data_IF_749449565465
#
_entry.id   IF_749449565465
#
_cell.length_a   1.000
_cell.length_b   1.000
_cell.length_c   1.000
_cell.angle_alpha   90.00
_cell.angle_beta   90.00
_cell.angle_gamma   90.00
#
_symmetry.space_group_name_H-M   'P 1'
#
loop_
_entity.id
_entity.type
_entity.pdbx_description
1 polymer ?
#
# COMPACT_ATOMS: atom_id res chain seq x y z
N UNK A 1 8.24 -20.21 -17.96
CA UNK A 1 8.28 -22.20 -18.78
C UNK A 1 6.87 -21.97 -18.96
N UNK A 2 5.22 -21.73 -18.30
CA UNK A 2 4.53 -21.91 -19.55
C UNK A 2 4.12 -21.64 -20.80
N UNK A 3 4.47 -20.02 -21.11
CA UNK A 3 4.76 -19.59 -22.18
C UNK A 3 5.52 -20.48 -23.60
N UNK A 4 6.87 -20.68 -23.31
CA UNK A 4 7.97 -21.73 -23.53
C UNK A 4 7.26 -23.38 -24.28
N UNK A 5 6.53 -23.38 -23.17
CA UNK A 5 5.62 -25.01 -23.42
C UNK A 5 4.21 -24.99 -24.76
N UNK A 6 3.81 -23.67 -24.52
CA UNK A 6 2.86 -23.37 -25.75
C UNK A 6 3.28 -23.02 -26.67
N UNK A 7 4.42 -21.98 -27.04
CA UNK A 7 5.22 -21.95 -27.96
C UNK A 7 5.95 -23.11 -28.76
N UNK A 8 5.83 -24.36 -27.80
CA UNK A 8 6.49 -25.39 -28.61
C UNK A 8 4.99 -26.28 -28.81
N UNK A 9 4.32 -26.13 -28.26
CA UNK A 9 3.24 -27.01 -28.92
C UNK A 9 2.01 -26.72 -30.02
N UNK A 10 2.71 -24.73 -30.29
CA UNK A 10 2.32 -24.56 -31.46
C UNK A 10 3.12 -25.09 -32.65
N UNK A 11 4.47 -25.13 -32.36
CA UNK A 11 5.36 -25.75 -33.61
C UNK A 11 5.15 -26.71 -33.87
N UNK A 12 4.61 -28.04 -32.74
CA UNK A 12 4.44 -29.33 -32.99
C UNK A 12 2.97 -29.59 -33.37
N UNK A 13 2.08 -29.00 -33.66
CA UNK A 13 0.90 -29.31 -33.90
C UNK A 13 1.09 -28.76 -35.12
N UNK A 14 1.46 -27.46 -35.47
CA UNK A 14 1.50 -26.73 -37.01
C UNK A 14 3.26 -26.88 -37.56
N UNK A 15 3.60 -28.25 -37.57
CA UNK A 15 5.01 -28.42 -38.05
C UNK A 15 5.05 -28.12 -39.26
N UNK A 16 3.98 -29.21 -40.18
CA UNK A 16 3.80 -28.96 -41.67
C UNK A 16 3.19 -27.56 -42.13
N UNK A 17 2.87 -26.60 -41.62
CA UNK A 17 2.84 -25.49 -42.78
C UNK A 17 2.88 -24.43 -41.24
N UNK A 18 4.43 -23.80 -40.77
CA UNK A 18 4.23 -23.29 -40.29
C UNK A 18 4.04 -21.21 -40.15
N UNK A 19 3.82 -21.39 -41.63
CA UNK A 19 3.55 -19.42 -42.00
C UNK A 19 4.74 -18.76 -41.55
N UNK A 20 5.76 -18.97 -41.48
CA UNK A 20 7.05 -17.94 -41.06
C UNK A 20 6.90 -16.61 -41.52
N UNK A 21 6.62 -16.13 -42.72
CA UNK A 21 6.51 -14.69 -43.18
C UNK A 21 5.13 -13.94 -42.39
N UNK A 22 3.95 -14.56 -42.20
CA UNK A 22 3.26 -14.00 -41.80
C UNK A 22 3.24 -13.98 -40.26
N UNK A 23 3.96 -15.05 -39.65
CA UNK A 23 4.18 -15.12 -38.14
C UNK A 23 5.14 -14.19 -37.71
N UNK A 24 6.08 -14.08 -38.51
CA UNK A 24 7.48 -13.43 -38.58
C UNK A 24 7.20 -12.22 -37.24
N UNK A 25 6.39 -11.22 -37.49
CA UNK A 25 7.04 -10.26 -36.23
C UNK A 25 5.84 -10.91 -35.40
N UNK A 26 5.64 -11.82 -34.72
CA UNK A 26 4.46 -12.28 -33.88
C UNK A 26 5.79 -13.12 -32.95
N UNK A 27 6.57 -13.67 -33.73
CA UNK A 27 7.42 -14.52 -33.11
C UNK A 27 8.50 -14.20 -32.81
N UNK A 28 9.36 -12.52 -33.43
CA UNK A 28 10.00 -11.72 -32.90
C UNK A 28 9.94 -11.02 -31.54
N UNK A 29 8.55 -10.77 -31.38
CA UNK A 29 7.57 -10.31 -30.11
C UNK A 29 8.03 -11.22 -28.98
N UNK A 30 7.54 -12.26 -29.14
CA UNK A 30 7.30 -13.44 -28.39
C UNK A 30 9.42 -13.97 -27.95
N UNK A 31 10.04 -13.76 -28.63
CA UNK A 31 11.52 -13.88 -29.08
C UNK A 31 12.35 -13.01 -27.78
N UNK A 32 12.11 -11.78 -28.22
CA UNK A 32 12.11 -10.48 -27.44
C UNK A 32 11.87 -10.17 -25.94
N UNK A 33 10.83 -10.80 -26.06
CA UNK A 33 9.85 -10.35 -24.47
C UNK A 33 10.51 -11.59 -23.74
N UNK A 34 11.11 -12.70 -24.13
CA UNK A 34 11.92 -13.97 -23.53
C UNK A 34 13.18 -13.99 -23.15
N UNK A 35 13.66 -12.97 -24.28
CA UNK A 35 15.07 -12.68 -23.71
C UNK A 35 15.67 -11.30 -23.12
N UNK A 36 14.57 -10.40 -22.97
CA UNK A 36 14.86 -9.31 -22.18
C UNK A 36 14.56 -10.21 -21.15
N UNK A 37 13.31 -11.14 -20.47
CA UNK A 37 13.32 -11.66 -19.37
C UNK A 37 14.17 -12.20 -18.94
N UNK A 38 15.11 -13.55 -19.63
CA UNK A 38 16.01 -13.80 -19.56
C UNK A 38 17.98 -12.79 -18.77
N UNK A 39 17.85 -11.77 -19.76
CA UNK A 39 18.59 -10.66 -19.37
C UNK A 39 18.63 -9.93 -17.94
N UNK A 40 17.09 -9.73 -17.48
CA UNK A 40 17.15 -8.64 -16.36
C UNK A 40 16.96 -10.15 -15.41
N UNK A 41 16.56 -11.45 -15.54
CA UNK A 41 16.96 -12.56 -14.53
C UNK A 41 18.35 -12.74 -14.21
N UNK A 42 19.53 -12.83 -15.41
CA UNK A 42 20.75 -12.89 -15.16
C UNK A 42 21.41 -11.66 -14.30
N UNK A 43 20.92 -10.43 -14.97
CA UNK A 43 21.41 -9.15 -14.20
C UNK A 43 21.67 -9.34 -12.64
N UNK A 44 20.44 -9.84 -12.05
CA UNK A 44 19.86 -9.70 -11.02
C UNK A 44 20.15 -11.30 -10.16
N UNK A 45 20.44 -11.55 -10.81
CA UNK A 45 21.22 -13.31 -10.06
C UNK A 45 22.30 -12.64 -9.20
N UNK A 46 22.86 -11.39 -8.96
CA UNK A 46 23.88 -10.85 -8.57
C UNK A 46 23.47 -10.85 -6.99
N UNK A 47 22.48 -10.53 -6.81
CA UNK A 47 21.92 -10.17 -5.55
C UNK A 47 20.92 -11.73 -5.24
N UNK A 48 21.52 -12.81 -5.18
CA UNK A 48 20.77 -13.59 -4.69
C UNK A 48 19.55 -14.41 -5.06
N UNK A 49 19.58 -15.81 -5.24
CA UNK A 49 17.99 -16.41 -6.04
C UNK A 49 16.65 -16.20 -5.84
N UNK A 50 16.44 -15.62 -4.67
CA UNK A 50 15.16 -14.78 -4.47
C UNK A 50 14.96 -13.94 -5.11
N UNK A 51 16.06 -12.74 -5.37
CA UNK A 51 16.33 -11.51 -5.76
C UNK A 51 16.14 -11.88 -7.55
N UNK A 52 16.93 -12.91 -8.22
CA UNK A 52 16.91 -13.28 -9.41
C UNK A 52 15.56 -13.73 -9.79
N UNK A 53 14.67 -14.38 -9.19
CA UNK A 53 13.17 -14.92 -9.38
C UNK A 53 12.23 -14.30 -9.06
N UNK A 54 12.50 -12.76 -8.51
CA UNK A 54 11.33 -12.03 -7.67
C UNK A 54 10.60 -11.47 -9.59
N UNK A 55 9.47 -11.95 -9.39
CA UNK A 55 8.49 -11.14 -10.61
C UNK A 55 7.99 -9.68 -10.47
N UNK A 56 9.51 -8.70 -10.79
CA UNK A 56 9.10 -6.94 -10.77
C UNK A 56 8.71 -6.67 -12.33
N UNK A 57 8.81 -7.98 -13.25
CA UNK A 57 9.05 -7.20 -15.03
C UNK A 57 7.85 -7.97 -15.68
N UNK A 58 6.95 -8.49 -15.05
CA UNK A 58 5.85 -8.92 -15.29
C UNK A 58 5.02 -8.14 -17.01
N UNK A 59 5.60 -7.02 -17.18
CA UNK A 59 4.92 -6.11 -18.32
C UNK A 59 5.88 -6.29 -19.34
N UNK A 60 7.16 -6.77 -19.32
CA UNK A 60 7.94 -7.31 -20.28
C UNK A 60 7.23 -9.24 -20.46
N UNK A 61 6.78 -9.93 -19.61
CA UNK A 61 6.08 -11.30 -20.30
C UNK A 61 4.59 -10.87 -21.03
N UNK A 62 4.29 -9.84 -20.75
CA UNK A 62 2.79 -9.42 -21.42
C UNK A 62 2.94 -9.48 -22.93
N UNK A 63 4.03 -9.22 -23.45
CA UNK A 63 4.47 -8.77 -24.78
C UNK A 63 3.73 -10.21 -25.53
N UNK A 64 4.98 -11.13 -24.84
CA UNK A 64 5.14 -12.36 -25.42
C UNK A 64 3.52 -13.16 -25.10
N UNK A 65 2.52 -13.00 -24.43
CA UNK A 65 1.54 -13.80 -24.48
C UNK A 65 0.52 -12.93 -25.38
N UNK A 66 0.60 -11.34 -25.75
CA UNK A 66 0.28 -10.64 -26.81
C UNK A 66 0.56 -11.86 -28.07
N UNK A 67 1.90 -11.69 -28.49
CA UNK A 67 2.55 -12.61 -29.35
C UNK A 67 2.16 -13.71 -29.82
N UNK A 68 1.91 -14.76 -28.66
CA UNK A 68 1.23 -15.70 -28.59
C UNK A 68 -0.08 -16.13 -29.19
N UNK A 69 -1.08 -14.85 -28.54
CA UNK A 69 -2.59 -14.85 -29.24
C UNK A 69 -2.72 -14.63 -30.58
N UNK A 70 -2.06 -14.24 -31.10
CA UNK A 70 -1.82 -13.80 -32.38
C UNK A 70 -1.46 -14.79 -33.43
N UNK A 71 -0.32 -15.55 -32.84
CA UNK A 71 0.04 -16.62 -33.51
C UNK A 71 -1.00 -17.31 -33.71
N UNK A 72 -1.40 -17.99 -32.35
CA UNK A 72 -2.63 -18.98 -32.46
C UNK A 72 -3.71 -18.86 -33.39
N UNK A 73 -4.49 -16.94 -33.07
CA UNK A 73 -5.53 -16.61 -33.83
C UNK A 73 -5.03 -16.85 -35.34
N UNK A 74 -3.51 -16.81 -35.86
CA UNK A 74 -3.43 -16.62 -37.42
C UNK A 74 -3.71 -18.20 -37.86
N UNK A 75 -3.49 -19.24 -36.72
CA UNK A 75 -3.14 -20.76 -37.06
C UNK A 75 -4.85 -21.10 -36.95
N UNK A 76 -5.82 -20.42 -35.93
CA UNK A 76 -6.98 -21.14 -36.18
C UNK A 76 -7.87 -20.22 -37.40
N UNK A 77 -6.95 -19.36 -38.25
CA UNK A 77 -7.89 -18.81 -39.33
C UNK A 77 -7.44 -19.37 -40.59
N UNK A 78 -6.16 -19.98 -40.29
CA UNK A 78 -5.73 -20.65 -41.84
C UNK A 78 -6.86 -21.95 -42.10
N UNK A 79 -6.68 -22.30 -40.45
CA UNK A 79 -7.33 -23.77 -40.90
C UNK A 79 -9.29 -23.80 -41.35
N UNK A 80 -9.74 -23.08 -40.45
CA UNK A 80 -10.76 -21.89 -41.06
C UNK A 80 -11.11 -22.34 -42.50
N UNK A 81 -10.38 -21.23 -43.26
CA UNK A 81 -10.03 -21.36 -44.61
C UNK A 81 -9.82 -22.05 -45.30
N UNK A 82 -8.64 -23.19 -45.09
CA UNK A 82 -8.30 -23.99 -46.21
C UNK A 82 -9.10 -25.01 -46.05
N UNK A 83 -10.11 -25.50 -44.60
CA UNK A 83 -11.15 -26.53 -44.59
C UNK A 83 -12.25 -26.28 -45.70
N UNK A 84 -12.45 -25.18 -46.44
CA UNK A 84 -13.37 -25.24 -47.80
C UNK A 84 -12.94 -25.67 -48.93
N UNK A 85 -11.53 -26.29 -48.63
CA UNK A 85 -10.99 -26.41 -50.08
C UNK A 85 -10.39 -27.91 -50.39
N UNK A 86 -10.57 -28.64 -48.94
CA UNK A 86 -10.01 -29.99 -48.49
C UNK A 86 -10.92 -31.43 -49.87
N UNK A 87 -9.93 -31.99 -50.78
CA UNK A 87 -10.00 -33.00 -51.29
C UNK A 87 -10.98 -34.69 -50.57
N UNK A 88 -11.36 -35.19 -51.54
CA UNK A 88 -12.72 -36.01 -50.59
C UNK A 88 -11.79 -37.10 -49.77
N UNK A 89 -10.49 -37.40 -49.75
CA UNK A 89 -9.83 -38.57 -49.01
C UNK A 89 -9.67 -38.55 -47.59
N UNK A 90 -10.64 -39.56 -47.12
CA UNK A 90 -11.07 -39.54 -45.24
C UNK A 90 -9.91 -39.41 -44.98
N UNK A 91 -8.96 -39.70 -44.64
CA UNK A 91 -7.42 -39.30 -44.04
C UNK A 91 -6.96 -38.01 -44.16
N UNK A 92 -6.81 -37.21 -44.67
CA UNK A 92 -6.70 -35.90 -44.84
C UNK A 92 -7.56 -34.97 -44.12
N UNK A 93 -8.99 -35.48 -44.48
CA UNK A 93 -9.97 -34.68 -43.55
C UNK A 93 -9.33 -34.77 -42.24
N UNK A 94 -9.64 -36.56 -41.56
CA UNK A 94 -9.71 -36.49 -39.87
C UNK A 94 -8.15 -35.23 -39.43
N UNK A 95 -7.35 -36.11 -40.28
CA UNK A 95 -5.79 -35.37 -39.66
C UNK A 95 -6.55 -33.33 -39.86
N UNK A 96 -6.95 -32.97 -40.87
CA UNK A 96 -7.15 -31.56 -40.54
C UNK A 96 -8.24 -30.99 -39.47
N UNK A 97 -9.03 -32.00 -39.09
CA UNK A 97 -10.02 -31.43 -38.40
C UNK A 97 -9.28 -31.74 -36.56
N UNK A 98 -8.32 -32.52 -36.79
CA UNK A 98 -7.53 -32.82 -35.28
C UNK A 98 -7.29 -31.94 -35.01
N UNK A 99 -6.31 -31.22 -36.22
CA UNK A 99 -4.96 -30.34 -36.10
C UNK A 99 -6.48 -29.20 -35.78
N UNK A 100 -7.32 -28.49 -36.36
CA UNK A 100 -8.24 -27.46 -36.13
C UNK A 100 -8.40 -26.99 -34.79
N UNK A 101 -8.95 -28.92 -34.03
CA UNK A 101 -9.38 -28.97 -33.03
C UNK A 101 -8.09 -28.40 -31.99
N UNK A 102 -6.93 -28.88 -31.59
CA UNK A 102 -5.89 -28.72 -31.48
C UNK A 102 -5.09 -27.14 -31.28
N UNK A 103 -5.75 -25.79 -32.23
CA UNK A 103 -5.46 -25.08 -32.52
C UNK A 103 -6.65 -24.32 -31.44
N UNK A 104 -7.66 -24.26 -31.75
CA UNK A 104 -8.66 -23.73 -30.64
C UNK A 104 -8.39 -24.22 -29.19
N UNK A 105 -8.15 -25.66 -28.86
CA UNK A 105 -7.51 -25.47 -27.58
C UNK A 105 -6.52 -24.55 -27.35
N UNK A 106 -5.09 -24.35 -27.84
CA UNK A 106 -4.44 -23.63 -27.86
C UNK A 106 -4.41 -21.99 -27.76
N UNK A 107 -5.74 -22.10 -28.52
CA UNK A 107 -6.05 -20.66 -28.13
C UNK A 107 -6.58 -20.37 -27.02
N UNK A 108 -7.77 -20.95 -26.76
CA UNK A 108 -8.49 -21.33 -25.59
C UNK A 108 -7.35 -21.25 -24.32
N UNK A 109 -6.38 -21.56 -24.26
CA UNK A 109 -5.31 -21.85 -23.21
C UNK A 109 -4.48 -20.64 -23.39
N UNK A 110 -4.46 -19.99 -24.17
CA UNK A 110 -3.53 -19.03 -24.37
C UNK A 110 -4.55 -17.31 -23.36
N UNK A 111 -6.08 -17.26 -23.92
CA UNK A 111 -6.85 -16.54 -23.54
C UNK A 111 -6.85 -16.57 -21.71
N UNK A 112 -7.24 -18.29 -21.30
CA UNK A 112 -7.22 -18.30 -20.27
C UNK A 112 -6.20 -17.92 -19.43
N UNK A 113 -5.09 -17.98 -20.01
CA UNK A 113 -3.58 -17.18 -19.27
C UNK A 113 -3.81 -15.83 -19.18
N UNK A 114 -4.69 -15.30 -20.24
CA UNK A 114 -4.49 -13.86 -19.70
C UNK A 114 -5.40 -13.45 -19.03
N UNK A 115 -6.49 -14.21 -19.09
CA UNK A 115 -7.84 -14.09 -17.83
C UNK A 115 -7.30 -14.25 -16.72
N UNK A 116 -6.98 -15.28 -15.93
CA UNK A 116 -6.14 -15.46 -15.01
C UNK A 116 -4.72 -14.57 -14.43
N UNK A 117 -4.02 -14.39 -15.18
CA UNK A 117 -3.00 -13.27 -15.17
C UNK A 117 -3.85 -11.91 -14.93
N UNK A 118 -4.90 -11.81 -15.59
CA UNK A 118 -4.99 -10.22 -15.29
C UNK A 118 -5.85 -10.07 -14.07
N UNK A 119 -6.70 -11.05 -13.63
CA UNK A 119 -7.72 -11.21 -12.64
C UNK A 119 -6.66 -11.16 -10.85
N UNK A 120 -5.70 -12.19 -11.26
CA UNK A 120 -4.67 -12.26 -10.16
C UNK A 120 -4.66 -11.57 -9.62
N UNK A 121 -3.19 -9.88 -10.80
CA UNK A 121 -2.50 -9.44 -10.69
C UNK A 121 -2.98 -8.41 -9.98
N UNK A 122 -4.70 -7.88 -10.73
CA UNK A 122 -5.86 -6.97 -10.39
C UNK A 122 -5.65 -7.08 -8.81
N UNK A 123 -6.24 -8.19 -8.36
CA UNK A 123 -6.53 -8.62 -6.77
C UNK A 123 -5.49 -8.11 -5.80
N UNK A 124 -4.37 -9.02 -6.24
CA UNK A 124 -2.92 -8.97 -5.57
C UNK A 124 -2.88 -7.46 -5.88
N UNK A 125 -2.69 -6.20 -6.45
CA UNK A 125 -2.25 -5.16 -6.95
C UNK A 125 -3.14 -4.55 -5.47
N UNK A 126 -4.64 -4.01 -5.63
CA UNK A 126 -5.49 -3.96 -4.50
C UNK A 126 -4.94 -4.09 -3.48
N UNK A 127 -4.99 -5.38 -2.74
CA UNK A 127 -4.22 -5.63 -1.30
C UNK A 127 -3.27 -5.20 -0.86
N UNK A 128 -1.86 -5.43 -1.57
CA UNK A 128 -0.47 -4.86 -1.78
C UNK A 128 -0.89 -3.46 -1.54
N UNK A 129 -1.98 -2.66 -2.81
CA UNK A 129 -2.12 -1.17 -2.76
C UNK A 129 -2.38 -0.55 -1.03
N UNK A 130 -3.54 -1.44 -0.69
CA UNK A 130 -3.94 -1.05 0.61
C UNK A 130 -3.05 -0.93 1.98
N UNK A 131 -1.74 -2.10 2.12
CA UNK A 131 -1.29 -2.29 2.86
C UNK A 131 -0.16 -0.98 2.46
N UNK A 132 0.62 -0.76 1.17
CA UNK A 132 1.39 0.15 1.19
C UNK A 132 0.75 1.68 1.25
N UNK A 133 -0.22 1.98 1.04
CA UNK A 133 -1.40 2.77 1.25
C UNK A 133 -1.12 3.25 2.76
N UNK A 134 -0.73 1.95 4.09
CA UNK A 134 -0.97 2.32 5.03
C UNK A 134 0.28 2.89 6.01
N UNK A 135 1.37 2.24 5.07
CA UNK A 135 2.84 2.27 5.09
C UNK A 135 3.62 3.65 4.92
N UNK A 136 2.72 4.20 3.69
CA UNK A 136 3.01 5.58 3.23
C UNK A 136 2.42 6.64 4.05
N UNK A 137 1.42 6.76 4.50
CA UNK A 137 0.71 7.56 5.64
C UNK A 137 1.63 7.22 7.25
N UNK A 138 1.77 6.41 7.21
CA UNK A 138 3.16 6.30 8.67
C UNK A 138 4.01 7.04 7.87
N UNK A 139 4.65 6.59 7.26
CA UNK A 139 6.08 7.55 6.64
C UNK A 139 6.36 8.96 6.47
N UNK A 140 5.06 9.50 5.85
CA UNK A 140 4.37 10.62 5.92
C UNK A 140 4.26 11.79 6.89
N UNK A 141 3.58 10.29 8.17
CA UNK A 141 3.90 10.77 9.67
C UNK A 141 4.92 11.42 10.08
N UNK A 142 5.73 10.30 9.86
CA UNK A 142 7.01 10.34 10.50
C UNK A 142 7.94 11.41 9.92
N UNK A 143 7.78 11.59 8.89
CA UNK A 143 8.61 12.60 7.88
C UNK A 143 8.02 14.41 8.50
N UNK A 144 6.64 14.42 8.56
CA UNK A 144 6.18 15.64 9.19
C UNK A 144 6.53 16.07 10.53
N UNK A 145 6.51 14.93 11.71
CA UNK A 145 6.98 14.97 12.49
C UNK A 145 8.56 14.85 13.35
N UNK A 146 9.40 15.23 12.04
CA UNK A 146 10.50 14.32 12.67
C UNK A 146 11.53 14.63 13.67
N UNK A 147 11.42 15.53 13.97
CA UNK A 147 11.74 16.53 15.13
C UNK A 147 11.58 15.81 16.45
N UNK A 148 9.99 15.13 16.67
CA UNK A 148 9.78 14.35 17.80
C UNK A 148 9.57 12.72 17.36
N UNK A 149 10.05 12.78 16.48
CA UNK A 149 10.18 10.93 16.10
C UNK A 149 11.54 10.32 17.11
N UNK A 150 11.70 8.99 17.26
CA UNK A 150 13.03 8.40 17.81
C UNK A 150 13.65 7.84 16.26
N UNK A 151 14.88 7.43 16.17
CA UNK A 151 15.60 7.43 15.12
C UNK A 151 15.30 6.04 14.53
N UNK A 152 14.68 5.10 15.45
CA UNK A 152 14.00 3.43 14.99
C UNK A 152 12.98 4.23 13.75
N UNK A 153 12.21 5.08 13.92
CA UNK A 153 11.16 5.34 13.39
C UNK A 153 11.89 6.04 11.85
N UNK A 154 12.42 6.86 11.97
CA UNK A 154 13.22 7.37 11.00
C UNK A 154 14.18 6.33 10.06
N UNK A 155 14.59 5.13 10.54
CA UNK A 155 14.97 5.03 9.75
C UNK A 155 14.53 3.34 8.69
N UNK A 156 13.20 3.41 9.17
CA UNK A 156 11.77 3.24 8.16
C UNK A 156 11.45 3.79 6.84
N UNK A 157 12.45 4.89 7.24
CA UNK A 157 12.19 5.51 5.74
C UNK A 157 13.40 6.15 4.88
N UNK A 158 14.36 5.80 5.74
CA UNK A 158 15.77 5.31 5.08
C UNK A 158 16.90 4.85 6.39
N UNK A 159 17.75 3.82 6.30
CA UNK A 159 18.77 3.88 6.90
C UNK A 159 19.60 4.30 8.05
N UNK A 160 20.26 5.48 7.56
CA UNK A 160 20.18 6.51 8.24
C UNK A 160 19.44 7.56 9.09
N UNK A 161 18.99 7.73 10.26
CA UNK A 161 18.09 8.64 10.91
C UNK A 161 19.06 10.10 10.45
N UNK A 162 20.03 9.90 10.59
CA UNK A 162 20.83 11.81 10.75
C UNK A 162 20.28 12.28 9.48
N UNK A 163 20.69 11.46 8.32
CA UNK A 163 20.80 11.72 7.20
C UNK A 163 18.82 12.27 6.97
N UNK A 164 18.04 11.78 7.34
CA UNK A 164 16.76 11.82 7.13
C UNK A 164 16.47 13.08 7.77
N UNK A 165 16.83 13.36 9.37
CA UNK A 165 16.71 14.40 9.73
C UNK A 165 17.19 15.95 9.09
N UNK A 166 18.55 16.11 8.62
CA UNK A 166 19.14 17.04 8.08
C UNK A 166 18.29 17.27 6.23
N UNK A 167 18.08 16.57 5.85
CA UNK A 167 17.34 16.95 4.50
C UNK A 167 16.17 17.07 4.64
N UNK A 168 15.15 16.20 5.87
CA UNK A 168 14.27 16.74 6.68
C UNK A 168 13.64 18.14 6.67
N UNK A 169 15.03 18.66 7.68
CA UNK A 169 14.68 20.26 7.70
C UNK A 169 14.74 21.18 6.31
N UNK A 170 15.60 20.13 5.24
CA UNK A 170 15.60 21.11 4.18
C UNK A 170 14.67 21.04 3.32
N UNK A 171 13.80 20.33 3.30
CA UNK A 171 12.73 20.03 2.77
C UNK A 171 11.11 20.75 3.75
N UNK A 172 11.77 21.01 4.93
CA UNK A 172 10.76 22.11 5.61
C UNK A 172 11.26 23.63 5.42
N UNK A 173 12.44 23.79 5.29
CA UNK A 173 12.82 24.66 4.85
C UNK A 173 12.36 25.42 3.23
N UNK A 174 11.96 24.78 2.15
CA UNK A 174 11.82 24.92 0.87
C UNK A 174 10.34 25.07 0.75
N UNK A 175 9.63 24.44 1.96
CA UNK A 175 8.08 24.30 2.02
C UNK A 175 8.07 22.80 1.06
N UNK A 176 8.84 21.63 0.56
CA UNK A 176 8.56 20.87 -0.37
C UNK A 176 8.14 19.64 0.53
N UNK A 177 7.51 18.52 -0.14
CA UNK A 177 6.85 17.16 0.02
C UNK A 177 5.61 17.68 0.95
N UNK A 178 5.82 16.69 2.05
CA UNK A 178 4.85 16.42 3.20
C UNK A 178 4.46 17.70 3.88
N UNK A 179 5.95 19.14 3.59
CA UNK A 179 5.53 20.49 4.37
C UNK A 179 5.09 21.35 3.52
N UNK A 180 4.83 20.86 2.28
CA UNK A 180 3.56 21.58 1.64
C UNK A 180 2.36 21.92 2.07
N UNK A 181 1.91 20.72 2.59
CA UNK A 181 0.44 20.80 2.60
C UNK A 181 0.17 21.46 4.07
N UNK A 182 -1.26 22.11 4.44
CA UNK A 182 -1.76 23.30 5.37
C UNK A 182 -1.80 22.35 6.45
N UNK A 183 -1.08 23.44 7.54
CA UNK A 183 -1.10 22.80 8.96
C UNK A 183 -1.57 23.57 9.87
N UNK A 184 -1.92 22.95 10.92
CA UNK A 184 -2.76 23.22 12.45
C UNK A 184 -1.27 23.63 12.96
N UNK A 185 -1.64 24.88 13.24
CA UNK A 185 -0.26 25.50 14.57
C UNK A 185 -1.65 25.59 15.48
N UNK A 186 -1.17 24.84 16.77
CA UNK A 186 -2.35 24.72 18.05
C UNK A 186 -2.25 26.48 18.88
N UNK A 187 -1.49 26.72 18.48
CA UNK A 187 -1.17 27.98 18.86
C UNK A 187 -1.77 29.48 18.58
N UNK A 188 -2.11 29.21 16.96
CA UNK A 188 -2.24 30.12 16.55
C UNK A 188 -3.94 30.11 16.38
N UNK A 189 -4.91 29.12 17.23
CA UNK A 189 -6.33 28.78 16.62
C UNK A 189 -7.25 29.24 18.45
N UNK A 190 -8.11 29.50 17.75
CA UNK A 190 -8.78 30.11 19.32
C UNK A 190 -9.26 28.68 20.17
N UNK A 191 -8.76 28.98 21.27
CA UNK A 191 -9.26 28.01 22.43
C UNK A 191 -10.81 28.55 22.74
N UNK A 192 -11.66 26.90 22.75
CA UNK A 192 -12.68 26.90 23.46
C UNK A 192 -12.72 26.34 24.85
N UNK A 193 -13.48 26.57 25.60
CA UNK A 193 -14.00 26.24 26.84
C UNK A 193 -15.02 25.33 26.52
N UNK A 194 -14.61 24.06 25.71
CA UNK A 194 -15.67 22.98 25.67
C UNK A 194 -14.66 21.96 26.21
N UNK A 195 -15.18 21.08 26.10
CA UNK A 195 -15.15 19.34 26.57
C UNK A 195 -14.91 18.61 25.14
N UNK A 196 -13.60 18.37 24.31
CA UNK A 196 -13.90 17.26 23.25
C UNK A 196 -14.44 16.04 23.20
N UNK A 197 -14.86 15.19 22.66
CA UNK A 197 -15.93 14.17 22.46
C UNK A 197 -14.68 13.37 21.87
N UNK A 198 -13.91 12.68 22.78
CA UNK A 198 -12.58 11.47 22.14
C UNK A 198 -12.92 10.68 23.25
N UNK A 199 -11.78 9.46 22.68
CA UNK A 199 -11.37 8.12 23.57
C UNK A 199 -9.50 8.26 23.66
N UNK A 200 -8.85 8.13 24.42
CA UNK A 200 -8.05 7.18 24.55
C UNK A 200 -7.68 6.05 25.12
N UNK A 201 -7.88 5.39 23.76
CA UNK A 201 -7.79 3.54 23.49
C UNK A 201 -6.81 2.84 24.65
N UNK A 202 -5.50 3.41 23.96
CA UNK A 202 -4.32 2.88 24.14
C UNK A 202 -3.03 3.88 24.58
N UNK A 203 -2.31 3.76 25.35
CA UNK A 203 -0.67 4.12 25.70
C UNK A 203 0.24 2.92 25.22
N UNK A 204 1.12 3.18 24.56
CA UNK A 204 2.15 2.19 24.48
C UNK A 204 1.53 0.33 24.56
N UNK A 205 0.40 0.43 23.94
CA UNK A 205 -0.22 -1.10 23.43
C UNK A 205 -1.46 -1.48 25.06
N UNK A 206 -1.07 -0.71 26.40
CA UNK A 206 -1.71 -0.84 27.13
C UNK A 206 -3.19 0.02 27.40
N UNK A 207 -4.19 -0.81 26.84
CA UNK A 207 -5.56 -0.03 27.16
C UNK A 207 -6.21 0.39 28.15
N UNK A 208 -5.71 1.59 27.93
CA UNK A 208 -6.35 2.61 29.49
C UNK A 208 -7.81 3.11 29.31
N UNK A 209 -8.44 3.00 28.35
CA UNK A 209 -10.19 3.11 28.06
C UNK A 209 -10.74 2.10 28.79
N UNK A 210 -10.43 0.84 29.66
CA UNK A 210 -10.89 0.09 30.23
C UNK A 210 -10.28 0.70 31.63
N UNK A 211 -9.88 1.28 32.28
CA UNK A 211 -9.34 2.21 33.50
C UNK A 211 -10.17 2.51 33.81
N UNK A 212 -10.79 2.47 35.03
CA UNK A 212 -12.11 3.50 35.55
C UNK A 212 -11.42 4.59 36.24
N UNK A 213 -9.90 4.57 36.89
CA UNK A 213 -9.92 5.77 37.33
C UNK A 213 -9.73 6.85 36.50
N UNK A 214 -9.96 7.79 37.00
CA UNK A 214 -10.13 9.30 36.78
C UNK A 214 -8.49 9.92 36.41
N UNK A 215 -7.85 9.11 36.85
CA UNK A 215 -6.30 9.42 36.18
C UNK A 215 -5.42 8.22 36.63
N UNK A 216 -4.83 8.07 35.05
CA UNK A 216 -4.24 6.88 34.83
C UNK A 216 -2.52 6.84 34.54
N UNK A 217 -1.82 5.86 35.40
CA UNK A 217 -0.12 6.19 35.84
C UNK A 217 0.22 4.96 35.00
N UNK A 218 1.05 5.35 33.98
CA UNK A 218 1.93 4.76 33.07
C UNK A 218 3.31 4.92 33.30
N UNK A 219 4.05 4.11 33.58
CA UNK A 219 5.47 4.09 33.81
C UNK A 219 5.96 3.55 32.14
N UNK A 220 6.79 4.72 31.55
CA UNK A 220 7.40 4.45 30.90
C UNK A 220 9.44 4.59 31.08
N UNK A 221 9.38 2.91 31.11
CA UNK A 221 10.97 2.65 31.37
C UNK A 221 11.60 3.02 29.94
N UNK A 222 12.59 3.63 30.37
CA UNK A 222 13.83 4.93 28.92
C UNK A 222 14.24 3.78 28.53
N UNK A 223 14.82 2.62 29.57
CA UNK A 223 15.59 1.62 28.61
C UNK A 223 14.82 0.44 27.71
N UNK A 224 13.83 0.53 27.80
CA UNK A 224 12.70 -0.88 27.17
C UNK A 224 11.83 0.16 25.98
N UNK A 225 11.65 1.39 25.72
CA UNK A 225 10.50 2.05 25.40
C UNK A 225 11.40 3.22 24.87
N UNK A 226 11.72 2.90 23.41
CA UNK A 226 12.04 4.05 22.38
C UNK A 226 11.03 5.04 21.81
N UNK A 227 9.96 4.89 21.91
CA UNK A 227 8.73 5.31 21.42
C UNK A 227 7.43 5.21 22.46
N UNK A 228 6.50 6.52 22.58
CA UNK A 228 5.55 6.62 23.08
C UNK A 228 4.68 6.91 22.25
N UNK A 229 3.61 5.74 22.08
CA UNK A 229 2.40 5.72 21.11
C UNK A 229 0.96 5.53 21.49
N UNK A 230 0.65 6.66 21.35
CA UNK A 230 -0.74 7.02 21.79
C UNK A 230 -1.88 6.95 20.94
N UNK A 231 -2.74 6.09 21.08
CA UNK A 231 -4.03 5.55 20.32
C UNK A 231 -5.71 5.90 20.63
N UNK A 232 -6.22 6.26 19.78
CA UNK A 232 -7.30 6.92 20.21
C UNK A 232 -8.54 7.20 19.25
N UNK A 233 -9.59 8.04 19.75
CA UNK A 233 -10.69 8.44 18.29
C UNK A 233 -10.71 9.73 19.03
N UNK A 234 -11.35 10.70 18.26
CA UNK A 234 -11.98 12.30 18.35
C UNK A 234 -12.65 12.62 17.12
N UNK A 235 -13.77 13.55 17.85
CA UNK A 235 -14.93 13.89 16.81
C UNK A 235 -14.99 15.39 17.08
N UNK A 236 -15.33 16.52 16.12
CA UNK A 236 -16.17 17.50 16.72
C UNK A 236 -16.99 17.57 17.00
N UNK A 237 -17.33 18.50 18.36
CA UNK A 237 -18.99 18.13 19.39
C UNK A 237 -19.47 19.02 18.91
N UNK A 238 -19.08 20.56 18.34
CA UNK A 238 -19.89 21.48 17.55
C UNK A 238 -20.78 21.07 16.55
N UNK A 239 -20.15 20.50 15.31
CA UNK A 239 -20.40 19.71 14.30
C UNK A 239 -20.89 18.32 13.87
N UNK A 240 -20.67 18.10 15.28
CA UNK A 240 -20.62 16.19 15.10
C UNK A 240 -19.99 15.61 13.78
N UNK A 241 -19.03 16.22 13.70
CA UNK A 241 -18.54 15.66 12.25
C UNK A 241 -16.96 15.43 12.99
N UNK A 242 -15.80 14.77 11.63
CA UNK A 242 -14.54 14.29 12.04
C UNK A 242 -13.64 15.57 12.65
N UNK A 243 -13.31 15.90 13.57
CA UNK A 243 -12.00 16.92 13.71
C UNK A 243 -11.00 16.81 12.68
N UNK A 244 -10.59 18.45 12.40
CA UNK A 244 -9.57 18.56 11.44
C UNK A 244 -8.27 17.94 11.80
N UNK A 245 -8.06 18.29 12.66
CA UNK A 245 -6.69 17.16 13.29
C UNK A 245 -6.86 17.39 14.67
N UNK A 246 -5.80 16.27 15.36
CA UNK A 246 -5.73 16.07 16.76
C UNK A 246 -4.46 16.22 17.11
N UNK A 247 -4.16 16.48 18.31
CA UNK A 247 -2.78 16.72 18.73
C UNK A 247 -2.84 15.95 20.27
N UNK A 248 -1.69 15.52 20.81
CA UNK A 248 -1.21 15.18 21.82
C UNK A 248 -0.68 16.48 22.96
N UNK A 249 -0.57 16.97 23.92
CA UNK A 249 -0.13 17.90 24.74
C UNK A 249 -0.05 17.66 25.62
N UNK A 250 1.61 17.50 25.98
CA UNK A 250 2.80 17.07 27.14
C UNK A 250 3.00 18.58 27.86
N UNK A 251 2.36 18.35 29.29
CA UNK A 251 2.91 19.50 30.45
C UNK A 251 2.59 21.12 29.85
N UNK A 252 1.63 21.00 28.98
CA UNK A 252 0.98 22.05 28.50
C UNK A 252 2.54 23.02 27.82
N UNK A 253 3.51 22.15 27.14
CA UNK A 253 4.66 22.82 26.00
C UNK A 253 4.90 22.21 25.11
N UNK A 254 4.56 20.93 25.14
CA UNK A 254 4.90 19.58 23.86
C UNK A 254 4.13 19.50 23.26
N UNK A 255 3.70 20.17 22.14
CA UNK A 255 2.55 20.31 21.04
C UNK A 255 2.84 18.91 19.97
N UNK A 256 2.67 17.58 20.35
CA UNK A 256 2.44 16.53 19.31
C UNK A 256 1.25 16.01 18.57
N UNK A 257 1.70 16.59 16.89
CA UNK A 257 0.57 16.54 16.18
C UNK A 257 0.25 14.90 15.92
N UNK A 258 -1.02 14.40 15.39
CA UNK A 258 -1.33 12.69 15.60
C UNK A 258 -1.38 12.30 13.74
N UNK A 259 -1.28 11.29 13.75
CA UNK A 259 -1.66 10.89 12.59
C UNK A 259 -3.39 10.45 12.69
N UNK A 260 -4.36 11.61 12.20
CA UNK A 260 -5.42 11.47 12.52
C UNK A 260 -6.36 11.34 11.04
N UNK A 261 -7.45 10.34 10.78
CA UNK A 261 -8.23 9.63 9.57
C UNK A 261 -8.17 8.31 9.97
N UNK A 262 -7.80 7.77 10.65
CA UNK A 262 -7.01 6.11 11.06
C UNK A 262 -9.12 5.73 11.11
N UNK A 263 -9.10 4.91 10.46
CA UNK A 263 -10.09 3.93 9.87
C UNK A 263 -10.61 2.97 11.88
N UNK A 264 -12.04 3.16 12.29
CA UNK A 264 -12.63 2.34 12.99
C UNK A 264 -13.63 2.06 13.00
N UNK A 265 -14.05 1.06 12.52
CA UNK A 265 -14.99 0.18 12.08
C UNK A 265 -16.10 0.06 13.46
N UNK A 266 -15.65 -0.13 14.92
CA UNK A 266 -16.15 -0.16 16.43
C UNK A 266 -17.20 0.97 16.35
N UNK A 267 -17.21 2.20 15.73
CA UNK A 267 -17.42 3.38 16.39
C UNK A 267 -18.73 3.74 15.34
N UNK A 268 -18.87 2.97 14.47
CA UNK A 268 -19.82 2.87 13.29
C UNK A 268 -21.46 2.41 14.16
N UNK A 269 -20.56 1.17 14.50
CA UNK A 269 -21.70 0.91 15.73
C UNK A 269 -22.23 1.25 16.98
N UNK A 270 -21.26 1.86 17.57
CA UNK A 270 -21.67 2.27 19.14
C UNK A 270 -22.15 3.61 18.80
N UNK A 271 -21.71 4.51 18.05
CA UNK A 271 -22.09 5.56 17.90
C UNK A 271 -23.02 6.06 16.87
N UNK A 272 -23.63 5.17 16.35
CA UNK A 272 -24.23 5.33 15.36
C UNK A 272 -24.32 6.14 13.86
N UNK A 273 -23.21 6.77 13.88
CA UNK A 273 -22.77 8.04 12.97
C UNK A 273 -21.51 7.33 12.12
N UNK A 274 -22.23 7.26 10.43
CA UNK A 274 -20.95 6.91 9.42
C UNK A 274 -19.91 7.48 9.29
N UNK A 275 -20.44 8.95 9.67
CA UNK A 275 -19.13 10.11 9.45
C UNK A 275 -18.23 9.32 10.40
N UNK A 276 -17.99 8.66 11.19
CA UNK A 276 -16.76 8.66 12.23
C UNK A 276 -16.08 7.73 11.92
N UNK A 277 -16.34 6.63 10.77
CA UNK A 277 -15.80 5.61 10.42
C UNK A 277 -13.88 6.26 10.11
N UNK A 278 -13.74 7.23 10.33
CA UNK A 278 -12.34 8.04 10.05
C UNK A 278 -11.83 8.53 11.09
N UNK A 279 -12.68 8.75 12.67
CA UNK A 279 -12.47 9.59 13.36
C UNK A 279 -10.73 9.26 14.70
N UNK A 280 -9.98 7.87 13.96
CA UNK A 280 -9.03 7.39 14.55
C UNK A 280 -7.93 7.89 14.99
N UNK A 281 -7.17 8.31 15.66
CA UNK A 281 -5.87 9.07 15.59
C UNK A 281 -5.10 7.85 16.53
N UNK A 282 -3.64 8.14 15.82
CA UNK A 282 -2.52 7.89 16.63
C UNK A 282 -1.12 9.06 16.19
N UNK A 283 -0.57 9.11 17.69
CA UNK A 283 0.43 9.37 17.78
C UNK A 283 1.69 9.21 18.01
N UNK A 284 2.85 9.40 17.76
CA UNK A 284 4.20 8.89 18.65
C UNK A 284 4.93 9.62 18.72
N UNK A 285 6.16 9.82 19.58
CA UNK A 285 7.42 10.63 19.88
C UNK A 285 8.39 10.07 20.58
N UNK A 286 9.50 10.76 20.82
CA UNK A 286 10.27 10.51 21.61
C UNK A 286 10.23 10.42 23.17
N UNK A 287 10.94 9.64 23.66
CA UNK A 287 10.48 9.37 25.33
C UNK A 287 11.34 10.53 25.74
N UNK A 288 12.63 10.73 24.83
CA UNK A 288 13.78 11.14 25.99
C UNK A 288 13.77 12.86 25.46
N UNK A 289 12.35 13.36 24.99
CA UNK A 289 11.87 14.83 25.02
C UNK A 289 10.87 15.27 26.24
N UNK A 290 11.04 14.66 26.73
CA UNK A 290 10.15 14.64 28.59
C UNK A 290 11.16 15.18 29.52
N UNK A 291 12.62 13.77 29.97
CA UNK A 291 12.93 14.19 30.50
C UNK A 291 12.57 12.96 31.86
N UNK A 292 13.31 13.04 32.91
CA UNK A 292 12.87 11.91 33.93
C UNK A 292 11.68 12.78 35.42
N UNK A 293 10.77 11.67 34.98
CA UNK A 293 9.94 12.73 36.00
C UNK A 293 7.90 12.08 35.30
N UNK A 294 7.19 13.52 35.75
CA UNK A 294 5.76 12.49 35.91
C UNK A 294 5.38 13.74 34.71
N UNK A 295 5.01 13.14 33.62
CA UNK A 295 4.32 14.38 32.58
C UNK A 295 3.16 14.01 32.56
N UNK A 296 2.00 15.23 32.51
CA UNK A 296 0.57 15.04 32.20
C UNK A 296 0.46 15.42 30.47
N UNK A 297 -0.71 14.51 29.89
CA UNK A 297 -1.41 14.23 28.81
C UNK A 297 -2.34 15.12 28.48
N UNK A 298 -2.60 15.53 27.71
CA UNK A 298 -3.98 16.18 27.34
C UNK A 298 -4.34 16.14 25.99
N UNK A 299 -5.28 15.39 25.45
CA UNK A 299 -6.05 15.87 23.97
C UNK A 299 -6.29 16.91 23.62
N UNK A 300 -5.66 17.65 22.73
CA UNK A 300 -6.26 18.55 22.12
C UNK A 300 -6.86 18.34 20.60
N UNK A 301 -8.34 18.91 20.30
CA UNK A 301 -9.03 18.64 18.96
C UNK A 301 -9.51 19.24 18.57
N UNK A 302 -8.93 19.37 17.03
CA UNK A 302 -9.12 21.04 16.32
C UNK A 302 -10.42 20.64 16.25
N UNK A 303 -11.72 21.79 15.46
CA UNK A 303 -12.86 22.02 14.91
C UNK A 303 -12.73 21.75 13.42
N UNK A 304 -13.71 21.21 12.62
CA UNK A 304 -14.08 20.44 11.42
C UNK A 304 -13.82 21.50 10.68
N UNK A 305 -14.01 22.82 11.07
CA UNK A 305 -13.42 23.87 10.07
C UNK A 305 -12.02 24.60 10.34
N UNK A 306 -11.38 24.16 11.19
CA UNK A 306 -9.67 24.05 11.38
C UNK A 306 -10.15 25.94 12.08
N UNK A 307 -10.90 26.40 12.66
CA UNK A 307 -10.77 27.64 13.14
C UNK A 307 -10.05 27.85 14.76
N UNK A 308 -10.65 26.82 15.34
CA UNK A 308 -10.68 26.29 16.80
C UNK A 308 -10.39 25.30 17.48
N UNK A 309 -9.81 25.09 18.50
CA UNK A 309 -9.71 23.69 19.45
C UNK A 309 -10.20 23.71 20.92
N UNK A 310 -10.37 22.61 21.05
CA UNK A 310 -10.87 22.00 22.93
C UNK A 310 -9.53 21.07 23.44
N UNK A 311 -9.89 21.25 24.54
CA UNK A 311 -9.09 20.43 25.30
C UNK A 311 -9.50 19.47 26.13
N UNK A 312 -9.20 18.12 26.37
CA UNK A 312 -9.55 17.58 27.31
C UNK A 312 -9.59 17.17 28.73
N UNK A 313 -10.42 17.83 29.61
CA UNK A 313 -10.11 17.45 31.05
C UNK A 313 -10.20 16.38 31.75
N UNK A 314 -11.82 15.85 31.18
CA UNK A 314 -12.12 15.05 31.67
C UNK A 314 -10.92 13.37 32.58
N UNK A 315 -10.51 13.29 31.88
CA UNK A 315 -9.15 11.84 32.28
C UNK A 315 -7.83 12.49 32.10
N UNK A 316 -7.10 13.03 33.21
CA UNK A 316 -5.61 12.38 33.32
C UNK A 316 -4.82 11.85 33.19
N UNK A 317 -3.98 11.66 31.79
CA UNK A 317 -3.43 10.30 31.82
C UNK A 317 -1.65 10.92 32.18
N UNK A 318 -1.12 10.59 33.40
CA UNK A 318 0.34 10.82 33.44
C UNK A 318 1.51 9.62 32.89
N UNK A 319 2.28 10.11 32.40
CA UNK A 319 3.44 8.79 31.87
C UNK A 319 4.50 9.44 33.09
N UNK A 320 5.27 8.07 33.83
CA UNK A 320 6.78 8.02 34.65
C UNK A 320 7.68 7.85 33.57
N UNK A 321 8.45 8.75 33.24
CA UNK A 321 9.68 8.38 32.68
C UNK A 321 11.15 8.29 33.63
#
# INVERSE_FOLDING_TARGET
>A
MLIITILVFIFIVNRKNLQLEKNSKWFSLVLFSLFASLEVSVARAGFGSSVALSQRYLLLTYWSIIGLYFISLNFVNIYCRNFQIVPDRFSAKDIIEKTKILNYLLLGSVLCLLFIGVSYHFVTGIETGSVLNEQFEQNKYYLETFDLQPDRNLERLYPDATAVREKATLLRKYNLSVFSQEKYDLEALKKKDKEPQYSVDSINGQQVNLIKDKTVNIAITSTETDEIVIEGWAVDVDENKLARAVFIVVNDKITVPSRYGIKREDLINNLNNKDFLKAGFRASFNPSLLGDGTHRIKIAVVSNDGTSYCIGQKNEYNLYV
#
